data_IF_537277819188
#
_entry.id   IF_537277819188
#
_cell.length_a   1.000
_cell.length_b   1.000
_cell.length_c   1.000
_cell.angle_alpha   90.00
_cell.angle_beta   90.00
_cell.angle_gamma   90.00
#
_symmetry.space_group_name_H-M   'P 1'
#
loop_
_entity.id
_entity.type
_entity.pdbx_description
1 polymer ?
#
# COMPACT_ATOMS: atom_id res chain seq x y z
N UNK A 1 4.30 -20.15 10.95
CA UNK A 1 4.93 -18.95 11.25
C UNK A 1 5.74 -18.66 10.46
N UNK A 2 6.37 -18.52 9.33
CA UNK A 2 7.25 -18.38 8.09
C UNK A 2 7.88 -17.06 8.03
N UNK A 3 6.97 -15.99 8.33
CA UNK A 3 7.63 -14.57 8.09
C UNK A 3 8.58 -13.84 9.41
N UNK A 4 8.61 -14.36 10.17
CA UNK A 4 10.28 -14.32 11.23
C UNK A 4 11.40 -14.08 10.55
N UNK A 5 11.63 -14.90 10.28
CA UNK A 5 13.36 -15.46 9.58
C UNK A 5 13.48 -14.44 8.38
N UNK A 6 12.53 -13.67 7.78
CA UNK A 6 12.70 -12.69 7.17
C UNK A 6 12.46 -11.20 7.83
N UNK A 7 11.90 -10.86 8.81
CA UNK A 7 11.61 -9.85 9.23
C UNK A 7 13.26 -9.47 10.48
N UNK A 8 13.57 -10.82 11.10
CA UNK A 8 14.81 -10.52 11.09
C UNK A 8 16.17 -10.46 10.40
N UNK A 9 15.94 -10.91 9.59
CA UNK A 9 17.02 -10.70 8.24
C UNK A 9 16.89 -9.19 7.47
N UNK A 10 15.56 -8.64 7.56
CA UNK A 10 15.73 -7.50 6.91
C UNK A 10 16.11 -6.32 7.94
N UNK A 11 15.53 -6.66 9.51
CA UNK A 11 16.03 -5.77 10.76
C UNK A 11 17.44 -5.84 10.93
N UNK A 12 18.40 -6.92 10.83
CA UNK A 12 20.12 -7.36 10.58
C UNK A 12 20.64 -6.44 9.68
N UNK A 13 19.89 -6.64 8.43
CA UNK A 13 20.12 -5.84 7.41
C UNK A 13 20.55 -4.37 7.13
N UNK A 14 19.41 -3.85 7.93
CA UNK A 14 18.74 -2.14 8.13
C UNK A 14 20.22 -2.03 9.70
N UNK A 15 20.64 -2.59 10.41
CA UNK A 15 21.24 -2.20 11.39
C UNK A 15 22.70 -2.17 10.35
N UNK A 16 23.02 -3.23 9.61
CA UNK A 16 24.26 -3.09 9.23
C UNK A 16 24.38 -1.89 8.01
N UNK A 17 23.59 -1.41 7.43
CA UNK A 17 23.37 -0.45 6.35
C UNK A 17 23.60 0.38 7.68
N UNK A 18 23.05 0.76 8.65
CA UNK A 18 23.03 1.99 9.83
C UNK A 18 24.60 2.29 10.02
N UNK A 19 25.25 0.81 10.43
CA UNK A 19 26.64 1.12 10.96
C UNK A 19 27.20 1.80 9.67
N UNK A 20 27.56 0.94 8.71
CA UNK A 20 27.98 1.56 7.43
C UNK A 20 27.71 3.38 6.83
N UNK A 21 26.79 3.32 7.38
CA UNK A 21 26.07 4.94 6.90
C UNK A 21 27.07 5.62 8.32
N UNK A 22 27.38 5.55 9.58
CA UNK A 22 28.31 6.19 10.68
C UNK A 22 29.82 5.96 10.12
N UNK A 23 29.98 5.28 9.10
CA UNK A 23 31.67 4.82 9.28
C UNK A 23 31.77 5.71 7.36
N UNK A 24 30.58 6.53 6.91
CA UNK A 24 30.78 7.08 6.00
C UNK A 24 31.43 6.31 4.55
N UNK A 25 30.93 4.67 4.73
CA UNK A 25 30.89 3.97 3.37
C UNK A 25 29.62 3.94 2.78
N UNK A 26 29.41 4.77 2.00
CA UNK A 26 28.16 4.99 1.40
C UNK A 26 27.40 3.90 0.43
N UNK A 27 28.70 3.39 -0.78
CA UNK A 27 28.54 2.45 -1.45
C UNK A 27 28.20 1.33 -0.66
N UNK A 28 28.82 0.71 0.29
CA UNK A 28 28.13 -0.83 1.08
C UNK A 28 26.81 -0.43 1.45
N UNK A 29 26.80 0.82 2.56
CA UNK A 29 25.26 0.75 3.00
C UNK A 29 24.08 1.14 2.02
N UNK A 30 24.33 1.40 0.84
CA UNK A 30 23.51 1.61 -0.43
C UNK A 30 23.62 0.03 -1.07
N UNK A 31 24.41 -1.02 -0.77
CA UNK A 31 23.84 -2.09 -1.24
C UNK A 31 23.28 -3.23 -0.20
N UNK A 32 23.47 -2.68 1.31
CA UNK A 32 22.84 -3.88 2.19
C UNK A 32 21.57 -3.06 2.58
N UNK A 33 20.89 -1.81 1.87
CA UNK A 33 19.73 -0.75 1.77
C UNK A 33 18.76 -1.45 0.52
N UNK A 34 19.51 -1.74 -0.43
CA UNK A 34 19.26 -2.58 -1.34
C UNK A 34 18.65 -3.89 -1.28
N UNK A 35 19.78 -4.78 -0.87
CA UNK A 35 19.63 -5.85 -0.39
C UNK A 35 18.38 -6.29 0.71
N UNK A 36 18.33 -5.00 1.83
CA UNK A 36 16.89 -5.21 2.41
C UNK A 36 15.96 -5.18 2.25
N UNK A 37 15.62 -3.48 1.05
CA UNK A 37 14.86 -3.47 0.46
C UNK A 37 13.79 -4.73 -0.56
N UNK A 38 14.69 -5.43 -0.91
CA UNK A 38 14.57 -6.74 -1.78
C UNK A 38 13.62 -7.86 -0.86
N UNK A 39 14.38 -7.68 0.02
CA UNK A 39 14.36 -8.98 0.91
C UNK A 39 12.62 -8.47 1.34
N UNK A 40 12.47 -7.55 1.56
CA UNK A 40 10.73 -7.19 2.27
C UNK A 40 9.93 -6.93 1.16
N UNK A 41 10.33 -6.68 -0.08
CA UNK A 41 9.70 -6.60 -1.11
C UNK A 41 9.44 -7.96 -1.91
N UNK A 42 10.45 -8.74 -1.68
CA UNK A 42 10.33 -10.36 -2.25
C UNK A 42 9.27 -10.72 -0.94
N UNK A 43 8.82 -10.63 0.58
CA UNK A 43 8.63 -11.31 1.37
C UNK A 43 6.72 -10.45 1.34
N UNK A 44 7.17 -9.10 1.03
CA UNK A 44 5.71 -8.98 0.69
C UNK A 44 4.66 -9.38 -0.24
N UNK A 45 5.84 -9.79 -1.52
CA UNK A 45 4.90 -10.28 -2.98
C UNK A 45 4.91 -12.28 -2.64
N UNK A 46 5.91 -12.72 -2.22
CA UNK A 46 6.37 -14.37 -1.59
C UNK A 46 4.40 -14.56 -0.95
N UNK A 47 4.56 -13.66 0.35
CA UNK A 47 3.63 -13.84 1.51
C UNK A 47 2.52 -13.70 1.39
N UNK A 48 2.39 -12.09 0.73
CA UNK A 48 0.89 -11.94 0.06
C UNK A 48 0.23 -12.80 -0.93
N UNK A 49 0.96 -13.31 -1.75
CA UNK A 49 0.86 -13.88 -3.22
C UNK A 49 0.08 -15.52 -2.79
N UNK A 50 0.98 -16.13 -1.92
CA UNK A 50 0.46 -17.30 -1.87
C UNK A 50 -0.70 -17.09 -0.34
N UNK A 51 -1.55 -15.90 -0.12
CA UNK A 51 -2.62 -15.98 0.99
C UNK A 51 -3.42 -15.44 0.33
N UNK A 52 -4.02 -16.18 -1.04
CA UNK A 52 -4.95 -16.32 -1.37
C UNK A 52 -6.27 -17.35 -0.85
N UNK A 53 -5.61 -18.41 0.03
CA UNK A 53 -6.15 -19.23 0.51
C UNK A 53 -6.71 -19.11 2.15
N UNK A 54 -6.38 -17.73 2.92
CA UNK A 54 -6.68 -17.69 4.00
C UNK A 54 -7.11 -16.30 4.09
N UNK A 55 -8.47 -16.77 4.54
CA UNK A 55 -9.29 -15.60 4.48
C UNK A 55 -8.62 -14.41 5.48
N UNK A 56 -9.57 -13.04 5.54
CA UNK A 56 -8.69 -11.89 6.12
C UNK A 56 -8.77 -11.84 7.57
N UNK A 57 -8.36 -12.78 8.08
CA UNK A 57 -8.18 -13.02 9.93
C UNK A 57 -7.43 -11.38 10.02
N UNK A 58 -8.10 -10.94 11.23
CA UNK A 58 -7.75 -9.58 12.00
C UNK A 58 -6.10 -9.90 12.41
N UNK A 59 -5.74 -11.12 12.77
CA UNK A 59 -4.55 -11.39 13.32
C UNK A 59 -3.49 -10.94 12.59
N UNK A 60 -3.39 -10.84 11.14
CA UNK A 60 -2.16 -11.00 10.11
C UNK A 60 -2.37 -9.22 9.41
N UNK A 61 -3.23 -8.73 9.81
CA UNK A 61 -3.76 -7.11 9.20
C UNK A 61 -2.07 -6.74 9.62
N UNK A 62 -2.16 -6.72 11.02
CA UNK A 62 -1.10 -6.01 11.56
C UNK A 62 0.69 -6.18 10.83
N UNK A 63 0.91 -7.48 10.72
CA UNK A 63 2.23 -8.20 10.19
C UNK A 63 2.20 -7.64 8.29
N UNK A 64 1.14 -7.76 7.68
CA UNK A 64 0.51 -6.83 6.39
C UNK A 64 0.91 -5.03 6.43
N UNK A 65 0.70 -4.55 7.41
CA UNK A 65 0.67 -3.48 7.39
C UNK A 65 2.39 -3.05 7.91
N UNK A 66 2.93 -3.68 8.48
CA UNK A 66 4.31 -3.51 9.26
C UNK A 66 5.49 -3.95 7.87
N UNK A 67 5.10 -4.97 7.16
CA UNK A 67 5.84 -5.53 6.25
C UNK A 67 6.09 -4.30 5.13
N UNK A 68 4.89 -3.51 5.08
CA UNK A 68 4.68 -3.03 3.80
C UNK A 68 5.17 -1.84 3.90
N UNK A 69 4.90 -0.85 5.42
CA UNK A 69 5.33 -0.02 5.93
C UNK A 69 7.28 0.19 6.17
N UNK A 70 7.45 -0.86 6.02
CA UNK A 70 9.18 -1.27 6.57
C UNK A 70 9.54 -1.23 5.42
N UNK A 71 8.81 -1.55 3.87
CA UNK A 71 8.92 -2.13 2.77
C UNK A 71 9.12 -0.51 2.00
N UNK A 72 8.05 0.51 2.56
CA UNK A 72 8.14 1.46 1.73
C UNK A 72 9.21 2.37 2.72
N UNK A 73 9.74 2.59 3.84
CA UNK A 73 10.49 2.80 4.62
C UNK A 73 12.49 2.66 4.15
N UNK A 74 12.60 1.25 3.73
CA UNK A 74 13.52 0.83 2.83
C UNK A 74 13.61 1.49 1.45
N UNK A 75 12.65 1.75 0.63
CA UNK A 75 13.21 2.34 -0.66
C UNK A 75 13.46 3.56 0.11
N UNK A 76 12.98 4.33 0.85
CA UNK A 76 13.18 5.97 1.70
C UNK A 76 14.35 6.04 1.75
N UNK A 77 15.50 4.68 2.47
CA UNK A 77 16.63 4.76 2.84
C UNK A 77 17.48 4.38 1.04
N UNK A 78 17.49 3.86 0.68
CA UNK A 78 17.78 3.23 -0.64
C UNK A 78 17.95 5.01 -1.19
N UNK A 79 16.88 5.68 -1.41
CA UNK A 79 16.61 6.80 -2.44
C UNK A 79 17.49 7.77 -1.41
N UNK A 80 17.54 8.11 -0.10
CA UNK A 80 18.84 8.74 0.56
C UNK A 80 20.49 8.31 0.12
N UNK A 81 20.50 7.28 0.05
CA UNK A 81 21.93 6.62 -0.02
C UNK A 81 22.27 7.22 -1.55
N UNK A 82 21.56 7.39 -2.50
CA UNK A 82 21.63 7.82 -3.88
C UNK A 82 21.93 9.41 -3.96
N UNK A 83 20.57 10.11 -3.40
CA UNK A 83 20.86 11.55 -3.20
C UNK A 83 22.34 11.46 -2.62
N UNK A 84 23.32 10.77 -1.35
CA UNK A 84 24.14 11.16 -1.37
C UNK A 84 25.50 10.88 -2.19
N UNK A 85 25.51 9.92 -2.81
CA UNK A 85 26.13 9.42 -3.96
C UNK A 85 25.94 10.83 -5.23
N UNK A 86 25.19 11.44 -5.49
CA UNK A 86 25.28 12.03 -6.29
C UNK A 86 25.43 13.68 -6.42
N UNK A 87 26.11 13.60 -4.97
CA UNK A 87 26.84 14.85 -4.85
C UNK A 87 26.43 16.09 -4.95
N UNK A 88 25.16 16.56 -5.35
CA UNK A 88 24.59 17.78 -5.73
C UNK A 88 24.61 18.12 -7.31
N UNK A 89 24.89 16.87 -7.85
CA UNK A 89 24.99 17.43 -9.96
C UNK A 89 23.55 17.49 -9.73
N UNK A 90 23.20 18.49 -10.88
CA UNK A 90 21.91 18.41 -11.18
C UNK A 90 21.66 17.46 -11.98
N UNK A 91 20.24 16.84 -11.34
CA UNK A 91 19.78 15.79 -11.69
C UNK A 91 19.30 15.63 -13.78
N UNK A 92 19.88 14.63 -14.16
CA UNK A 92 19.08 14.59 -15.66
C UNK A 92 17.50 13.93 -15.76
N UNK A 93 17.17 14.81 -16.44
CA UNK A 93 15.51 14.32 -16.80
C UNK A 93 15.22 13.10 -16.83
N UNK A 94 16.04 12.26 -17.45
CA UNK A 94 15.51 11.24 -17.16
C UNK A 94 15.80 10.10 -15.84
N UNK A 95 16.46 10.51 -15.10
CA UNK A 95 16.69 10.33 -13.61
C UNK A 95 15.27 10.61 -13.15
N UNK A 96 14.71 12.15 -13.13
CA UNK A 96 13.41 12.37 -12.63
C UNK A 96 12.51 11.60 -13.17
N UNK A 97 12.60 11.27 -14.26
CA UNK A 97 11.01 10.18 -14.87
C UNK A 97 11.29 9.05 -14.23
N UNK A 98 12.39 8.14 -14.03
CA UNK A 98 12.67 6.86 -13.81
C UNK A 98 12.16 6.69 -12.53
N UNK A 99 12.63 7.88 -11.58
CA UNK A 99 12.15 7.84 -10.67
C UNK A 99 10.35 7.56 -10.18
N UNK A 100 9.65 8.71 -10.86
CA UNK A 100 8.69 8.60 -11.09
C UNK A 100 7.92 7.26 -10.89
N UNK A 101 8.51 7.05 -12.20
CA UNK A 101 8.11 5.68 -12.75
C UNK A 101 8.15 4.26 -12.03
N UNK A 102 8.94 3.93 -11.33
CA UNK A 102 9.18 3.28 -10.28
C UNK A 102 8.14 3.35 -9.15
N UNK A 103 8.11 4.57 -8.69
CA UNK A 103 7.32 4.42 -7.20
C UNK A 103 5.44 4.78 -7.91
N UNK A 104 5.20 5.01 -8.85
CA UNK A 104 3.82 5.16 -9.43
C UNK A 104 3.77 3.10 -9.79
N UNK A 105 5.06 2.59 -10.29
CA UNK A 105 4.48 1.13 -10.71
C UNK A 105 4.27 0.42 -8.87
N UNK A 106 5.25 1.15 -8.32
CA UNK A 106 4.69 0.34 -7.08
C UNK A 106 3.73 0.44 -6.00
N UNK A 107 3.02 1.81 -6.31
CA UNK A 107 1.62 1.93 -6.07
C UNK A 107 0.65 1.12 -6.14
N UNK A 108 0.90 1.37 -7.80
CA UNK A 108 0.14 0.16 -8.70
C UNK A 108 0.32 -1.22 -7.97
N UNK A 109 1.46 -1.79 -8.28
CA UNK A 109 1.55 -3.04 -7.85
C UNK A 109 0.69 -3.07 -6.24
N UNK A 110 0.85 -2.27 -5.24
CA UNK A 110 0.38 -2.62 -3.96
C UNK A 110 -1.40 -3.13 -3.88
N UNK A 111 -1.76 -3.31 -5.16
CA UNK A 111 -3.31 -3.50 -5.20
C UNK A 111 -3.92 -2.73 -4.55
N UNK A 112 -5.15 -2.99 -3.98
CA UNK A 112 -6.40 -2.93 -3.58
C UNK A 112 -6.23 -1.67 -2.14
N UNK A 113 -5.25 -2.14 -1.50
CA UNK A 113 -4.55 -1.49 -0.43
C UNK A 113 -4.05 -0.48 -0.83
N UNK A 114 -4.37 0.73 -0.02
CA UNK A 114 -4.22 2.46 -0.01
C UNK A 114 -2.76 2.11 0.51
N UNK A 115 -2.47 1.48 1.91
CA UNK A 115 -1.43 1.40 2.63
C UNK A 115 0.20 2.07 1.89
N UNK A 116 0.52 1.30 1.12
CA UNK A 116 2.07 1.30 0.39
C UNK A 116 2.32 2.47 -0.35
N UNK A 117 0.89 3.00 -0.92
CA UNK A 117 0.61 4.54 -1.70
C UNK A 117 0.48 5.64 -0.46
N UNK A 118 0.23 5.66 0.77
CA UNK A 118 0.17 6.30 1.47
C UNK A 118 1.48 6.70 2.56
N UNK A 119 2.36 5.60 2.56
CA UNK A 119 4.01 4.76 3.10
C UNK A 119 4.48 6.01 2.16
N UNK A 120 4.51 5.68 0.81
CA UNK A 120 5.30 6.35 -0.27
C UNK A 120 4.72 7.83 -0.29
N UNK A 121 3.81 8.66 -0.40
CA UNK A 121 3.45 10.04 -0.41
C UNK A 121 4.52 10.62 0.99
N UNK A 122 4.22 10.01 2.20
CA UNK A 122 5.24 9.98 3.31
C UNK A 122 6.80 10.25 2.93
N UNK A 123 7.51 9.08 2.57
CA UNK A 123 8.30 9.42 2.03
C UNK A 123 9.09 10.41 1.11
N UNK A 124 8.12 10.88 0.17
CA UNK A 124 8.27 12.02 -0.59
C UNK A 124 8.35 13.09 0.04
N UNK A 125 7.11 13.23 0.96
CA UNK A 125 7.12 14.60 2.04
C UNK A 125 7.99 14.74 2.39
N UNK A 126 8.96 13.26 3.82
CA UNK A 126 10.33 13.55 4.28
C UNK A 126 11.54 13.93 3.04
N UNK A 127 11.46 13.76 1.76
CA UNK A 127 12.46 13.80 0.86
C UNK A 127 12.40 15.38 0.44
N UNK A 128 11.41 15.82 0.43
CA UNK A 128 10.99 17.75 0.07
C UNK A 128 11.14 17.62 1.05
N UNK A 129 11.29 17.47 2.51
CA UNK A 129 11.23 18.18 3.64
C UNK A 129 13.33 18.34 3.92
N UNK A 130 13.86 17.39 3.19
CA UNK A 130 14.98 17.05 3.36
C UNK A 130 15.97 18.40 3.40
N UNK A 131 16.76 18.79 4.22
CA UNK A 131 17.88 19.09 4.36
C UNK A 131 19.09 19.19 3.22
N UNK A 132 19.44 20.42 2.16
CA UNK A 132 20.28 20.03 1.40
C UNK A 132 19.77 19.93 0.04
N UNK A 133 18.26 19.88 -0.41
CA UNK A 133 17.73 19.72 -1.60
C UNK A 133 17.61 20.79 -2.67
N UNK A 134 17.92 20.19 -3.84
CA UNK A 134 17.91 21.56 -4.73
C UNK A 134 16.20 21.50 -5.34
N UNK A 135 15.89 22.63 -5.85
CA UNK A 135 14.75 23.13 -6.26
C UNK A 135 13.75 22.71 -7.09
N UNK A 136 14.61 21.85 -7.57
CA UNK A 136 14.47 20.91 -9.22
C UNK A 136 13.85 19.81 -8.43
N UNK A 137 14.72 18.70 -7.52
CA UNK A 137 13.99 17.69 -7.18
C UNK A 137 13.19 18.44 -6.44
N UNK A 138 12.72 19.12 -5.19
CA UNK A 138 11.51 19.84 -4.34
C UNK A 138 10.68 19.80 -5.56
N UNK A 139 10.11 20.81 -6.59
CA UNK A 139 9.55 20.28 -7.64
C UNK A 139 9.20 19.31 -7.70
N UNK A 140 10.02 18.13 -8.37
CA UNK A 140 10.07 16.67 -8.89
C UNK A 140 8.97 15.92 -7.33
N UNK A 141 9.48 15.93 -6.23
CA UNK A 141 8.90 15.37 -5.41
C UNK A 141 7.25 15.53 -5.55
N UNK A 142 6.85 17.25 -5.44
CA UNK A 142 5.99 17.96 -5.17
C UNK A 142 4.92 17.14 -6.52
N UNK A 143 5.25 16.63 -7.53
CA UNK A 143 4.78 16.32 -8.61
C UNK A 143 4.43 14.83 -8.38
N UNK A 144 5.17 14.33 -7.90
CA UNK A 144 4.90 12.64 -7.47
C UNK A 144 4.25 12.63 -6.57
N UNK A 145 4.44 13.19 -5.11
CA UNK A 145 3.19 13.48 -4.42
C UNK A 145 1.41 13.59 -4.95
N UNK A 146 1.13 14.69 -6.22
CA UNK A 146 0.14 14.79 -6.56
C UNK A 146 -0.34 13.71 -7.22
N UNK A 147 0.54 13.41 -8.08
CA UNK A 147 0.49 11.72 -9.09
C UNK A 147 0.02 10.69 -8.21
N UNK A 148 0.77 10.36 -7.38
CA UNK A 148 0.30 9.08 -6.21
C UNK A 148 -1.02 9.34 -5.28
N UNK A 149 -1.06 10.39 -4.87
CA UNK A 149 -1.76 10.98 -3.86
C UNK A 149 -3.14 10.62 -4.90
N UNK A 150 -3.22 11.10 -6.33
CA UNK A 150 -3.93 10.90 -6.84
C UNK A 150 -4.78 9.46 -7.21
N UNK A 151 -3.70 8.70 -7.65
CA UNK A 151 -3.73 6.91 -7.93
C UNK A 151 -4.11 6.75 -6.54
N UNK A 152 -4.12 6.82 -5.44
CA UNK A 152 -4.22 6.00 -4.21
C UNK A 152 -5.90 6.92 -4.08
N UNK A 153 -6.46 7.65 -4.44
CA UNK A 153 -7.41 8.48 -4.25
C UNK A 153 -8.26 7.92 -5.39
N UNK A 154 -7.96 7.67 -6.21
CA UNK A 154 -8.55 7.03 -7.19
C UNK A 154 -9.08 5.33 -7.20
N UNK A 155 -7.83 4.82 -6.54
CA UNK A 155 -8.12 3.86 -5.94
C UNK A 155 -8.95 3.15 -4.50
N UNK A 156 -9.19 4.75 -3.62
CA UNK A 156 -10.34 4.42 -2.85
C UNK A 156 -11.78 4.55 -2.95
N UNK A 157 -12.01 5.74 -4.39
CA UNK A 157 -12.83 5.99 -4.65
C UNK A 157 -13.93 4.61 -5.49
N UNK A 158 -13.00 4.36 -6.11
CA UNK A 158 -13.23 2.43 -6.72
C UNK A 158 -13.29 1.48 -6.03
N UNK A 159 -12.81 1.30 -5.01
CA UNK A 159 -13.02 0.40 -3.63
C UNK A 159 -14.23 1.08 -3.21
N UNK A 160 -14.73 2.04 -2.75
CA UNK A 160 -15.96 2.80 -2.24
C UNK A 160 -16.66 2.30 -3.22
N UNK A 161 -16.81 2.56 -4.54
CA UNK A 161 -17.99 2.21 -5.91
C UNK A 161 -18.32 0.81 -5.87
N UNK A 162 -17.49 -0.27 -5.65
CA UNK A 162 -17.82 -1.56 -5.79
C UNK A 162 -18.23 -2.17 -4.63
N UNK A 163 -17.94 -1.55 -3.10
CA UNK A 163 -18.32 -1.90 -2.00
C UNK A 163 -19.91 -1.01 -1.75
N UNK A 164 -20.51 0.06 -2.89
CA UNK A 164 -21.70 0.21 -2.55
C UNK A 164 -22.42 -0.91 -3.69
N UNK A 165 -21.32 -1.18 -4.55
CA UNK A 165 -22.30 -1.76 -5.54
C UNK A 165 -22.67 -3.26 -5.37
N UNK A 166 -21.83 -3.84 -4.35
CA UNK A 166 -22.03 -5.25 -3.75
C UNK A 166 -23.29 -5.83 -2.62
N UNK A 167 -22.97 -4.05 -1.82
CA UNK A 167 -24.66 -3.81 -0.84
C UNK A 167 -25.58 -3.71 -1.66
N UNK A 168 -25.88 -3.31 -2.34
CA UNK A 168 -27.07 -2.75 -3.74
C UNK A 168 -27.68 -4.15 -4.68
N UNK A 169 -26.26 -5.03 -5.05
CA UNK A 169 -26.77 -6.04 -5.50
C UNK A 169 -27.55 -7.38 -4.29
N UNK A 170 -26.84 -7.82 -3.38
CA UNK A 170 -27.45 -8.33 -1.90
C UNK A 170 -28.63 -7.80 -1.76
N UNK A 171 -29.23 -6.91 -1.39
CA UNK A 171 -30.53 -5.82 -1.16
C UNK A 171 -31.41 -6.36 -2.27
N UNK A 172 -31.03 -6.35 -3.41
CA UNK A 172 -32.26 -6.43 -4.44
C UNK A 172 -32.73 -7.96 -4.59
N UNK A 173 -32.14 -8.43 -4.45
CA UNK A 173 -32.11 -10.02 -3.94
C UNK A 173 -32.58 -10.75 -2.92
N UNK A 174 -32.62 -10.00 -1.81
CA UNK A 174 -33.24 -10.03 -0.54
C UNK A 174 -35.12 -9.64 -0.55
N UNK A 175 -34.78 -8.57 -1.13
CA UNK A 175 -36.18 -8.09 -1.81
C UNK A 175 -36.76 -9.11 -2.87
N UNK A 176 -36.59 -9.05 -3.82
CA UNK A 176 -37.08 -10.34 -4.66
C UNK A 176 -37.19 -11.52 -3.86
N UNK A 177 -36.25 -12.27 -2.96
CA UNK A 177 -37.08 -13.40 -2.10
C UNK A 177 -38.11 -13.44 -1.52
N UNK A 178 -38.04 -11.76 -0.92
CA UNK A 178 -39.30 -11.49 0.00
C UNK A 178 -40.71 -11.52 -1.11
N UNK A 179 -40.88 -11.01 -2.27
CA UNK A 179 -41.82 -11.27 -2.84
C UNK A 179 -42.50 -11.94 -3.24
N UNK A 180 -41.82 -13.20 -3.34
CA UNK A 180 -41.67 -14.83 -3.93
C UNK A 180 -42.39 -15.37 -2.85
N UNK A 181 -41.92 -14.82 -1.31
CA UNK A 181 -42.12 -15.47 -0.58
C UNK A 181 -44.00 -15.53 -0.31
N UNK A 182 -44.62 -14.63 -1.10
CA UNK A 182 -45.70 -14.86 -0.72
C UNK A 182 -46.92 -14.66 0.35
N UNK A 183 -46.42 -13.70 0.96
CA UNK A 183 -46.63 -12.92 2.36
C UNK A 183 -47.89 -12.26 2.39
N UNK A 184 -48.35 -11.43 1.35
CA UNK A 184 -49.55 -11.08 0.70
C UNK A 184 -50.78 -12.10 0.96
N UNK A 185 -50.65 -13.17 0.45
CA UNK A 185 -52.00 -13.99 0.52
C UNK A 185 -52.60 -14.51 2.02
N UNK A 186 -51.28 -14.80 2.57
CA UNK A 186 -51.56 -15.16 3.97
C UNK A 186 -52.04 -14.07 5.09
N UNK A 187 -51.54 -12.98 4.97
CA UNK A 187 -52.18 -11.72 6.23
C UNK A 187 -53.58 -11.36 5.66
N UNK A 188 -54.06 -11.42 4.15
CA UNK A 188 -55.25 -11.60 4.14
C UNK A 188 -56.18 -12.37 4.64
N UNK A 189 -56.01 -13.74 4.22
CA UNK A 189 -56.48 -14.91 4.83
C UNK A 189 -56.89 -15.03 6.30
N UNK A 190 -55.16 -14.55 6.92
CA UNK A 190 -55.85 -14.38 8.50
C UNK A 190 -56.52 -13.30 9.17
N UNK A 191 -56.27 -12.30 8.62
CA UNK A 191 -57.07 -11.10 8.74
C UNK A 191 -58.90 -11.31 8.53
N UNK A 192 -59.19 -11.91 7.64
CA UNK A 192 -60.74 -12.36 6.96
C UNK A 192 -61.28 -13.50 7.89
N UNK A 193 -60.33 -14.68 8.85
CA UNK A 193 -60.78 -15.35 9.99
C UNK A 193 -60.97 -14.99 11.15
N UNK A 194 -60.71 -14.04 11.40
CA UNK A 194 -60.52 -13.16 12.95
C UNK A 194 -62.13 -12.20 12.84
N UNK A 195 -62.16 -12.14 11.92
CA UNK A 195 -63.57 -10.98 11.98
C UNK A 195 -65.14 -11.39 11.80
N UNK A 196 -65.15 -13.00 11.51
CA UNK A 196 -65.81 -13.41 11.54
C UNK A 196 -66.85 -14.58 13.08
N UNK A 197 -66.41 -13.64 14.67
CA UNK A 197 -66.92 -14.22 15.46
C UNK A 197 -67.35 -13.40 16.17
#
# INVERSE_FOLDING_TARGET
>A
MSYIPFYILGNVLQVCASILWVQEKFVGAQIFSITNVASQIYAVFILLHTSRRYSLSRKNLLTHIVAKTSAGLGMLYVWKGWGVLDNGLYPPSSELIQTSIIYLLLTIASGPDPTLGLCLIYNFLALAFGPGLSDVWHRAYMYDIGIIGMSVALDLLVATSMGIRIIRDDSSKLLSDYDDLGWEGDIKDRMLSTGAS
#
